data_IF_730683133114
#
_entry.id   IF_730683133114
#
_cell.length_a   1.000
_cell.length_b   1.000
_cell.length_c   1.000
_cell.angle_alpha   90.00
_cell.angle_beta   90.00
_cell.angle_gamma   90.00
#
_symmetry.space_group_name_H-M   'P 1'
#
loop_
_entity.id
_entity.type
_entity.pdbx_description
1 polymer ?
#
# COMPACT_ATOMS: atom_id res chain seq x y z
N UNK A 1 -26.90 1.24 9.71
CA UNK A 1 -27.70 2.47 9.26
C UNK A 1 -26.80 2.85 9.02
N UNK A 2 -26.65 3.38 7.72
CA UNK A 2 -25.44 4.39 6.88
C UNK A 2 -25.60 6.01 6.80
N UNK A 3 -24.70 6.19 7.98
CA UNK A 3 -25.11 7.58 8.46
C UNK A 3 -22.97 8.27 8.30
N UNK A 4 -23.01 9.37 7.03
CA UNK A 4 -21.79 10.19 6.66
C UNK A 4 -22.01 11.16 7.83
N UNK A 5 -21.18 11.02 8.32
CA UNK A 5 -21.00 11.98 9.72
C UNK A 5 -20.21 13.28 9.40
N UNK A 6 -20.90 14.14 9.14
CA UNK A 6 -21.04 15.71 9.50
C UNK A 6 -22.03 16.45 10.52
N UNK A 7 -21.28 16.65 11.54
CA UNK A 7 -22.13 17.41 12.60
C UNK A 7 -22.68 18.86 12.23
N UNK A 8 -23.46 18.71 11.19
CA UNK A 8 -24.30 19.80 10.66
C UNK A 8 -26.00 18.93 10.99
N UNK A 9 -26.90 20.15 11.01
CA UNK A 9 -28.33 19.91 10.81
C UNK A 9 -28.69 18.57 9.98
N UNK A 10 -28.54 18.49 9.05
CA UNK A 10 -28.63 17.52 7.91
C UNK A 10 -27.37 16.74 7.63
N UNK A 11 -27.80 15.54 7.97
CA UNK A 11 -26.78 14.03 7.73
C UNK A 11 -26.96 13.86 6.27
N UNK A 12 -25.69 13.43 5.81
CA UNK A 12 -25.76 12.65 4.56
C UNK A 12 -25.85 11.20 4.62
N UNK A 13 -26.86 10.48 4.23
CA UNK A 13 -27.08 8.64 4.78
C UNK A 13 -26.40 8.30 3.38
N UNK A 14 -25.85 7.36 3.46
CA UNK A 14 -25.41 6.79 2.15
C UNK A 14 -25.95 5.32 2.16
N UNK A 15 -27.68 5.63 1.98
CA UNK A 15 -28.37 4.70 2.22
C UNK A 15 -28.13 3.82 0.79
N UNK A 16 -27.18 3.92 -0.49
CA UNK A 16 -26.75 2.64 -1.38
C UNK A 16 -25.93 1.45 -0.14
N UNK A 17 -24.90 2.09 0.41
CA UNK A 17 -24.37 0.67 1.47
C UNK A 17 -25.23 -0.05 2.52
N UNK A 18 -26.63 -0.02 2.23
CA UNK A 18 -27.49 -0.42 3.09
C UNK A 18 -28.41 -2.48 1.70
N UNK A 19 -27.62 -1.73 0.35
CA UNK A 19 -27.83 -2.53 -0.37
C UNK A 19 -26.87 -3.72 -0.66
N UNK A 20 -27.16 -4.89 -1.15
CA UNK A 20 -26.16 -5.72 -1.89
C UNK A 20 -24.68 -5.01 -2.11
N UNK A 21 -24.03 -5.29 -1.24
CA UNK A 21 -22.18 -4.66 -1.50
C UNK A 21 -21.39 -5.48 -2.46
N UNK A 22 -21.87 -6.25 -2.83
CA UNK A 22 -21.13 -7.43 -4.13
C UNK A 22 -21.90 -6.42 -5.56
N UNK A 23 -23.11 -5.95 -5.40
CA UNK A 23 -23.62 -5.18 -6.44
C UNK A 23 -23.34 -4.12 -6.70
N UNK A 24 -22.88 -2.98 -5.45
CA UNK A 24 -22.60 -1.58 -5.70
C UNK A 24 -21.59 -1.53 -6.37
N UNK A 25 -21.53 -0.15 -7.46
CA UNK A 25 -20.51 0.25 -8.38
C UNK A 25 -20.01 0.63 -7.29
N UNK A 26 -18.34 0.66 -7.70
CA UNK A 26 -17.25 1.18 -6.97
C UNK A 26 -16.78 3.01 -6.98
N UNK A 27 -17.61 3.32 -7.71
CA UNK A 27 -17.64 4.63 -7.56
C UNK A 27 -18.36 5.41 -6.44
N UNK A 28 -19.53 4.20 -6.25
CA UNK A 28 -20.57 4.78 -5.19
C UNK A 28 -19.85 4.34 -3.66
N UNK A 29 -18.55 3.30 -3.90
CA UNK A 29 -18.12 2.97 -2.19
C UNK A 29 -17.03 4.39 -1.98
N UNK A 30 -16.15 4.95 -3.00
CA UNK A 30 -15.01 5.75 -3.06
C UNK A 30 -15.49 6.85 -1.86
N UNK A 31 -16.85 7.54 -2.02
CA UNK A 31 -16.90 8.23 -1.36
C UNK A 31 -16.96 8.17 0.57
N UNK A 32 -18.05 6.89 0.77
CA UNK A 32 -17.82 6.79 1.62
C UNK A 32 -16.67 5.87 2.71
N UNK A 33 -16.40 5.29 1.84
CA UNK A 33 -14.51 5.15 2.19
C UNK A 33 -14.11 6.24 2.67
N UNK A 34 -13.60 7.26 1.95
CA UNK A 34 -13.06 8.71 2.19
C UNK A 34 -13.76 9.64 3.40
N UNK A 35 -15.01 9.03 3.52
CA UNK A 35 -15.54 10.21 4.80
C UNK A 35 -15.03 9.36 5.79
N UNK A 36 -14.97 7.83 5.99
CA UNK A 36 -14.92 7.39 7.10
C UNK A 36 -13.29 7.80 8.10
N UNK A 37 -12.57 7.69 6.78
CA UNK A 37 -10.98 7.78 6.52
C UNK A 37 -11.04 9.01 7.36
N UNK A 38 -11.24 9.91 6.75
CA UNK A 38 -11.22 11.67 7.00
C UNK A 38 -11.76 11.88 8.12
N UNK A 39 -13.03 11.35 8.37
CA UNK A 39 -13.78 11.74 9.42
C UNK A 39 -13.03 11.18 11.21
N UNK A 40 -12.34 9.80 10.84
CA UNK A 40 -11.71 9.59 11.84
C UNK A 40 -10.42 9.94 12.17
N UNK A 41 -10.02 10.43 11.13
CA UNK A 41 -8.40 11.35 11.36
C UNK A 41 -8.64 12.60 11.43
N UNK A 42 -9.48 13.30 11.52
CA UNK A 42 -10.37 14.68 11.30
C UNK A 42 -10.82 15.01 13.07
N UNK A 43 -11.50 13.90 13.64
CA UNK A 43 -12.53 13.93 14.58
C UNK A 43 -12.54 12.95 15.74
N UNK A 44 -11.06 12.49 15.47
CA UNK A 44 -10.43 10.97 16.31
C UNK A 44 -11.84 10.16 16.17
N UNK A 45 -11.55 8.57 16.48
CA UNK A 45 -12.01 7.29 16.68
C UNK A 45 -13.38 7.47 17.25
N UNK A 46 -14.49 7.01 16.29
CA UNK A 46 -16.11 6.83 16.79
C UNK A 46 -16.48 5.64 16.72
N UNK A 47 -17.11 4.64 17.55
CA UNK A 47 -17.80 3.45 17.81
C UNK A 47 -18.18 3.33 16.28
N UNK A 48 -19.09 4.05 15.19
CA UNK A 48 -20.21 3.96 14.16
C UNK A 48 -19.04 3.57 12.65
N UNK A 49 -18.09 4.35 13.12
CA UNK A 49 -17.27 4.50 12.00
C UNK A 49 -16.54 3.35 11.97
N UNK A 50 -16.23 2.95 12.91
CA UNK A 50 -15.35 1.41 13.25
C UNK A 50 -16.26 -0.10 12.84
N UNK A 51 -17.49 0.45 13.29
CA UNK A 51 -18.36 -0.53 13.35
C UNK A 51 -18.45 -0.67 11.32
N UNK A 52 -18.97 0.50 11.16
CA UNK A 52 -19.21 0.43 9.50
C UNK A 52 -18.18 -0.05 8.58
N UNK A 53 -16.70 0.37 9.16
CA UNK A 53 -15.52 0.56 7.95
C UNK A 53 -15.57 -1.44 8.77
N UNK A 54 -15.40 -1.52 9.79
CA UNK A 54 -15.22 -3.13 10.07
C UNK A 54 -16.06 -4.23 9.23
N UNK A 55 -17.38 -4.16 8.73
CA UNK A 55 -18.23 -3.70 8.21
C UNK A 55 -18.07 -4.19 6.71
N UNK A 56 -17.58 -3.11 6.45
CA UNK A 56 -17.12 -3.12 4.93
C UNK A 56 -15.78 -3.42 4.58
N UNK A 57 -15.03 -3.85 5.31
CA UNK A 57 -13.83 -4.08 4.88
C UNK A 57 -14.03 -5.95 4.75
N UNK A 58 -14.65 -6.63 5.55
CA UNK A 58 -14.71 -8.25 5.49
C UNK A 58 -15.92 -7.96 4.13
N UNK A 59 -16.65 -7.02 3.44
CA UNK A 59 -17.31 -7.62 2.19
C UNK A 59 -16.61 -7.10 1.12
N UNK A 60 -15.58 -5.91 1.13
CA UNK A 60 -15.05 -5.55 0.23
C UNK A 60 -13.34 -5.80 -0.27
N UNK A 61 -13.15 -6.30 0.59
CA UNK A 61 -12.01 -7.02 0.52
C UNK A 61 -11.78 -8.40 -1.10
N UNK A 62 -13.00 -8.99 -0.99
CA UNK A 62 -12.99 -9.72 -2.28
C UNK A 62 -13.20 -9.08 -3.40
N UNK A 63 -13.81 -7.46 -3.31
CA UNK A 63 -13.35 -6.84 -4.80
C UNK A 63 -12.36 -6.22 -5.05
N UNK A 64 -11.10 -6.40 -4.38
CA UNK A 64 -9.74 -5.58 -4.28
C UNK A 64 -9.13 -4.66 -5.07
N UNK A 65 -9.57 -6.09 -6.36
CA UNK A 65 -9.01 -5.99 -8.04
C UNK A 65 -10.28 -5.47 -8.61
N UNK A 66 -11.29 -5.08 -8.30
CA UNK A 66 -12.50 -4.71 -9.52
C UNK A 66 -11.91 -2.96 -10.04
N UNK A 67 -12.39 -3.16 -10.80
CA UNK A 67 -11.91 -1.74 -11.77
C UNK A 67 -10.78 -0.58 -11.68
N UNK A 68 -10.04 -0.63 -12.82
CA UNK A 68 -8.87 -0.68 -12.67
C UNK A 68 -8.70 1.15 -12.78
N UNK A 69 -9.80 1.67 -12.27
CA UNK A 69 -9.50 3.39 -11.85
C UNK A 69 -10.37 3.64 -10.44
N UNK A 70 -10.52 2.50 -9.86
CA UNK A 70 -11.18 2.60 -8.79
C UNK A 70 -9.92 2.41 -7.35
N UNK A 71 -9.34 3.31 -6.85
CA UNK A 71 -8.90 3.07 -5.45
C UNK A 71 -9.68 2.02 -4.25
N UNK A 72 -10.20 1.26 -4.84
CA UNK A 72 -10.63 0.20 -3.40
C UNK A 72 -9.87 0.05 -2.49
N UNK A 73 -9.05 -0.41 -2.85
CA UNK A 73 -7.68 -1.46 -2.07
C UNK A 73 -7.23 -0.30 -1.29
N UNK A 74 -6.75 0.97 -2.09
CA UNK A 74 -6.46 1.75 -1.23
C UNK A 74 -7.01 2.60 -0.55
N UNK A 75 -8.15 2.60 -0.50
CA UNK A 75 -8.99 3.35 0.42
C UNK A 75 -9.05 2.06 1.96
N UNK A 76 -9.32 0.90 1.43
CA UNK A 76 -9.44 -0.22 2.41
C UNK A 76 -8.22 -0.28 3.39
N UNK A 77 -7.23 -0.32 2.66
CA UNK A 77 -5.87 -0.10 3.72
C UNK A 77 -5.96 1.44 4.55
N UNK A 78 -6.11 2.55 3.88
CA UNK A 78 -6.14 3.91 4.71
C UNK A 78 -7.00 3.87 6.01
N UNK A 79 -8.13 3.63 5.58
CA UNK A 79 -8.89 3.35 6.74
C UNK A 79 -9.20 2.22 7.78
N UNK A 80 -8.02 0.97 7.37
CA UNK A 80 -7.33 0.47 8.20
C UNK A 80 -6.06 0.98 9.17
N UNK A 81 -5.81 1.62 8.60
CA UNK A 81 -4.19 2.55 9.12
C UNK A 81 -4.79 3.58 10.01
N UNK A 82 -5.70 4.30 9.24
CA UNK A 82 -6.76 5.37 10.28
C UNK A 82 -7.41 5.10 11.69
N UNK A 83 -7.61 3.66 11.88
CA UNK A 83 -8.07 3.02 13.21
C UNK A 83 -7.49 2.55 13.67
N UNK A 84 -5.70 1.86 13.52
CA UNK A 84 -4.97 1.20 13.67
C UNK A 84 -3.78 2.02 13.98
N UNK A 85 -3.24 3.46 13.78
CA UNK A 85 -2.26 4.19 14.01
C UNK A 85 -0.83 3.44 14.40
N UNK A 86 -1.36 3.15 15.52
CA UNK A 86 -0.66 2.82 16.73
C UNK A 86 0.21 1.00 16.67
N UNK A 87 -0.84 0.59 15.70
CA UNK A 87 -0.79 -0.94 15.63
C UNK A 87 -1.98 -1.64 16.07
N UNK A 88 -2.34 -2.16 16.33
CA UNK A 88 -3.05 -3.71 16.60
C UNK A 88 -3.07 -3.78 17.93
N UNK A 89 -3.81 -2.59 19.20
CA UNK A 89 -3.44 -3.73 20.38
C UNK A 89 -5.41 -2.33 21.05
N UNK A 90 -5.88 -3.00 21.77
CA UNK A 90 -5.79 -4.24 21.96
C UNK A 90 -6.43 -4.83 20.48
N UNK A 91 -6.58 -6.38 20.13
CA UNK A 91 -6.86 -7.00 18.94
C UNK A 91 -8.75 -6.84 19.11
N UNK A 92 -9.49 -6.69 18.32
CA UNK A 92 -10.94 -6.99 18.39
C UNK A 92 -11.38 -8.39 18.95
N UNK A 93 -10.50 -9.32 18.65
CA UNK A 93 -10.50 -10.37 18.82
C UNK A 93 -8.97 -11.38 18.39
N UNK A 94 -8.75 -12.77 19.50
CA UNK A 94 -7.93 -13.61 18.71
C UNK A 94 -7.35 -13.74 17.59
N UNK A 95 -6.16 -13.30 16.75
CA UNK A 95 -6.20 -13.25 16.04
C UNK A 95 -6.34 -12.52 14.70
N UNK A 96 -6.39 -11.30 14.82
CA UNK A 96 -7.78 -10.05 14.25
C UNK A 96 -5.67 -9.64 13.10
N UNK A 97 -5.23 -10.07 13.82
CA UNK A 97 -3.76 -8.86 12.95
C UNK A 97 -3.24 -9.94 11.90
N UNK A 98 -3.61 -11.43 12.40
CA UNK A 98 -3.18 -12.30 11.67
C UNK A 98 -4.49 -12.65 10.51
N UNK A 99 -5.20 -12.19 10.20
CA UNK A 99 -6.84 -12.32 9.54
C UNK A 99 -6.40 -11.12 8.57
N UNK A 100 -6.33 -10.02 9.08
CA UNK A 100 -6.09 -8.79 8.31
C UNK A 100 -4.66 -9.33 7.02
N UNK A 101 -3.82 -9.96 7.80
CA UNK A 101 -2.47 -9.75 7.08
C UNK A 101 -2.60 -11.19 5.68
N UNK A 102 -3.88 -11.85 6.35
CA UNK A 102 -3.83 -13.08 5.40
C UNK A 102 -5.18 -12.97 4.21
N UNK A 103 -5.63 -11.45 4.62
CA UNK A 103 -6.53 -11.07 3.99
C UNK A 103 -5.84 -9.98 2.68
N UNK A 104 -6.03 -8.56 3.55
CA UNK A 104 -6.07 -7.47 2.96
C UNK A 104 -4.15 -7.32 2.54
N UNK A 105 -3.67 -7.79 3.70
CA UNK A 105 -1.97 -7.92 2.98
C UNK A 105 -1.38 -8.86 2.16
N UNK A 106 -2.85 -9.94 1.28
CA UNK A 106 -2.09 -11.01 0.64
C UNK A 106 -3.17 -10.45 -0.66
N UNK A 107 -3.96 -9.29 -0.81
CA UNK A 107 -4.55 -8.79 -2.05
C UNK A 107 -3.36 -9.02 -3.19
N UNK A 108 -2.20 -8.34 -3.13
CA UNK A 108 -1.86 -8.65 -4.97
C UNK A 108 -1.09 -9.93 -4.75
N UNK A 109 -1.37 -10.96 -4.34
CA UNK A 109 -1.10 -11.99 -4.69
C UNK A 109 -2.60 -12.89 -4.82
N UNK A 110 -3.41 -12.66 -4.88
CA UNK A 110 -4.42 -13.25 -5.31
C UNK A 110 -4.52 -13.60 -6.80
N UNK A 111 -5.41 -14.54 -7.12
CA UNK A 111 -5.34 -15.30 -8.17
C UNK A 111 -5.94 -14.61 -9.75
N UNK A 112 -6.07 -12.90 -9.61
CA UNK A 112 -6.48 -12.22 -10.81
C UNK A 112 -5.08 -11.33 -10.93
N UNK A 113 -3.86 -11.33 -9.83
CA UNK A 113 -3.01 -10.49 -10.12
C UNK A 113 -2.07 -11.31 -10.49
N UNK A 114 -1.96 -13.02 -10.54
CA UNK A 114 -1.22 -13.98 -11.04
C UNK A 114 -1.93 -15.20 -12.13
N UNK A 115 -2.64 -14.70 -13.13
CA UNK A 115 -3.18 -15.78 -13.68
C UNK A 115 -2.71 -16.62 -14.54
N UNK A 116 -2.69 -17.89 -14.00
CA UNK A 116 -1.86 -19.16 -14.35
C UNK A 116 -0.48 -19.03 -14.08
N UNK A 117 0.03 -18.38 -13.00
CA UNK A 117 1.04 -18.25 -12.23
C UNK A 117 2.36 -17.33 -12.79
N UNK A 118 1.55 -16.42 -13.65
CA UNK A 118 2.50 -15.35 -14.16
C UNK A 118 1.93 -13.76 -13.85
N UNK A 119 2.29 -12.84 -13.68
CA UNK A 119 1.82 -11.41 -12.94
C UNK A 119 1.44 -11.05 -14.50
N UNK A 120 -0.05 -10.23 -13.83
CA UNK A 120 -0.66 -9.54 -14.60
C UNK A 120 -0.50 -7.96 -14.35
N UNK A 121 0.34 -7.26 -14.94
CA UNK A 121 0.47 -5.65 -14.41
C UNK A 121 -0.82 -4.70 -14.31
N UNK A 122 -2.06 -5.19 -15.41
CA UNK A 122 -2.84 -4.01 -15.41
C UNK A 122 -3.90 -4.29 -14.57
N UNK A 123 -4.11 -5.94 -13.83
CA UNK A 123 -5.00 -6.14 -12.48
C UNK A 123 -3.83 -5.69 -11.21
N UNK A 124 -2.84 -5.99 -10.88
CA UNK A 124 -1.93 -5.80 -10.04
C UNK A 124 -1.35 -4.71 -9.30
N UNK A 125 -0.82 -3.80 -10.58
CA UNK A 125 -0.60 -2.40 -10.56
C UNK A 125 -1.21 -1.20 -11.26
N UNK A 126 -2.52 -1.82 -11.97
CA UNK A 126 -3.23 -1.04 -12.71
C UNK A 126 -2.32 -0.11 -14.24
N UNK A 127 -1.16 -0.59 -14.24
CA UNK A 127 -0.59 -0.91 -15.70
C UNK A 127 -0.98 -1.47 -16.69
N UNK A 128 -2.21 -1.08 -17.67
CA UNK A 128 -2.90 -1.20 -18.52
C UNK A 128 -1.95 -1.51 -19.61
N UNK A 129 -2.07 -1.86 -20.46
CA UNK A 129 -1.67 -2.34 -22.00
C UNK A 129 -1.91 -1.18 -22.54
N UNK A 130 -2.03 -0.07 -22.43
CA UNK A 130 -3.19 1.14 -23.73
C UNK A 130 -1.95 0.68 -24.81
N UNK A 131 -2.26 0.72 -26.24
CA UNK A 131 -1.59 0.61 -27.29
C UNK A 131 -1.35 2.15 -27.46
N UNK A 132 -1.80 3.03 -27.07
CA UNK A 132 -2.28 4.37 -27.50
C UNK A 132 -1.46 5.35 -26.29
N UNK A 133 -0.93 4.79 -25.26
CA UNK A 133 -0.28 5.52 -24.07
C UNK A 133 1.42 5.65 -24.42
N UNK A 134 1.91 6.97 -24.49
CA UNK A 134 3.44 6.73 -25.10
C UNK A 134 4.00 6.63 -23.78
N UNK A 135 3.45 6.79 -22.82
CA UNK A 135 4.79 6.42 -21.46
C UNK A 135 3.49 5.29 -20.55
N UNK A 136 4.38 4.18 -20.36
CA UNK A 136 3.70 3.38 -19.58
C UNK A 136 3.54 3.42 -17.92
N UNK A 137 3.88 4.41 -17.24
CA UNK A 137 4.32 5.19 -16.33
C UNK A 137 4.33 3.97 -15.33
N UNK A 138 5.83 3.48 -15.36
CA UNK A 138 6.51 2.51 -14.88
C UNK A 138 7.55 3.39 -13.68
N UNK A 139 7.68 4.44 -13.95
CA UNK A 139 7.68 5.42 -12.73
C UNK A 139 6.87 6.05 -12.18
N UNK A 140 5.83 5.33 -11.78
CA UNK A 140 4.82 5.15 -10.58
C UNK A 140 4.81 3.67 -10.27
N UNK A 141 4.78 3.56 -8.45
CA UNK A 141 4.97 2.20 -7.90
C UNK A 141 3.24 1.34 -7.38
N UNK A 142 2.07 2.50 -8.41
CA UNK A 142 1.00 1.69 -8.38
C UNK A 142 0.46 1.76 -6.57
N UNK A 143 -0.33 2.72 -6.30
CA UNK A 143 -0.91 2.99 -4.76
C UNK A 143 -1.65 1.53 -4.52
N UNK A 144 -1.82 0.62 -5.02
CA UNK A 144 -2.05 -0.51 -4.53
C UNK A 144 -0.95 -1.34 -3.95
N UNK A 145 0.10 -1.14 -4.57
CA UNK A 145 1.47 -1.82 -4.67
C UNK A 145 2.03 -1.20 -3.05
N UNK A 146 1.85 -0.18 -3.41
CA UNK A 146 2.38 0.73 -2.27
C UNK A 146 1.92 0.74 -0.69
N UNK A 147 0.29 1.06 -0.90
CA UNK A 147 -0.75 1.01 0.34
C UNK A 147 0.26 -0.66 0.54
N UNK A 148 -0.29 -1.67 -0.08
CA UNK A 148 -0.45 -2.94 0.70
C UNK A 148 1.29 -3.51 1.00
N UNK A 149 2.69 -2.91 0.26
CA UNK A 149 4.01 -2.97 1.10
C UNK A 149 3.51 -2.25 1.97
N UNK A 150 3.49 -0.74 2.79
CA UNK A 150 3.63 -0.64 3.60
C UNK A 150 2.37 -1.12 5.03
N UNK A 151 1.51 -1.68 4.46
CA UNK A 151 0.64 -2.35 5.53
C UNK A 151 0.90 -3.48 5.92
N UNK A 152 1.70 -4.27 5.30
CA UNK A 152 2.37 -5.45 5.58
C UNK A 152 3.36 -5.27 6.51
N UNK A 153 4.33 -3.67 6.26
CA UNK A 153 5.88 -3.55 7.01
C UNK A 153 5.15 -2.92 8.28
N UNK A 154 3.86 -2.44 8.17
CA UNK A 154 3.53 -1.58 9.67
C UNK A 154 3.02 -2.72 10.24
N UNK A 155 2.29 -3.84 9.75
CA UNK A 155 1.72 -4.73 11.16
C UNK A 155 2.01 -6.11 11.07
N UNK A 156 3.34 -6.54 10.59
CA UNK A 156 3.97 -7.71 10.55
C UNK A 156 4.86 -7.67 11.94
N UNK A 157 4.72 -8.35 12.77
CA UNK A 157 6.32 -8.38 13.22
C UNK A 157 7.29 -8.33 13.12
N UNK A 158 8.46 -7.73 13.85
CA UNK A 158 9.21 -7.38 13.33
C UNK A 158 10.61 -8.69 13.46
N UNK A 159 10.08 -9.73 14.31
CA UNK A 159 10.53 -11.08 13.55
C UNK A 159 10.21 -11.66 12.15
N UNK A 160 9.35 -11.18 11.74
CA UNK A 160 8.52 -11.85 10.35
C UNK A 160 8.92 -11.24 9.39
N UNK A 161 9.41 -9.48 9.61
CA UNK A 161 9.67 -9.05 8.37
C UNK A 161 10.59 -9.92 7.26
N UNK A 162 11.92 -10.35 7.88
CA UNK A 162 13.07 -10.95 7.10
C UNK A 162 12.39 -11.80 6.24
N UNK A 163 11.53 -13.09 6.58
CA UNK A 163 11.11 -13.84 6.30
C UNK A 163 9.63 -13.39 5.19
N UNK A 164 9.34 -12.61 5.86
CA UNK A 164 8.20 -12.03 4.29
C UNK A 164 8.95 -11.19 3.15
N UNK A 165 9.59 -10.25 3.43
CA UNK A 165 10.32 -10.00 3.04
C UNK A 165 11.28 -10.49 1.74
N UNK A 166 12.00 -11.46 2.04
CA UNK A 166 12.86 -12.29 1.54
C UNK A 166 11.57 -13.25 0.25
N UNK A 167 10.79 -13.59 0.54
CA UNK A 167 9.60 -13.99 -0.27
C UNK A 167 9.22 -12.75 -1.27
N UNK A 168 8.83 -11.92 -0.69
CA UNK A 168 8.73 -10.68 -1.63
C UNK A 168 9.77 -10.09 -3.14
N UNK A 169 11.09 -10.29 -2.52
CA UNK A 169 11.94 -10.59 -3.38
C UNK A 169 12.33 -11.56 -4.10
N UNK A 170 12.11 -12.77 -3.74
CA UNK A 170 12.05 -14.14 -4.37
C UNK A 170 11.13 -14.18 -5.40
N UNK A 171 10.04 -13.47 -5.36
CA UNK A 171 9.45 -13.36 -7.22
C UNK A 171 10.74 -13.46 -8.04
N UNK A 172 10.06 -14.43 -8.92
CA UNK A 172 10.63 -14.46 -10.47
C UNK A 172 10.06 -13.80 -11.29
N UNK A 173 9.43 -12.67 -11.30
CA UNK A 173 8.85 -11.95 -12.31
C UNK A 173 9.89 -10.22 -12.80
N UNK A 174 10.10 -9.96 -13.53
CA UNK A 174 10.66 -8.86 -13.51
C UNK A 174 10.27 -7.43 -13.85
N UNK A 175 9.25 -7.45 -14.28
CA UNK A 175 8.38 -6.35 -14.22
C UNK A 175 7.54 -6.48 -12.43
N UNK A 176 7.19 -7.75 -11.91
CA UNK A 176 7.31 -7.29 -10.03
C UNK A 176 8.85 -6.55 -9.65
N UNK A 177 9.86 -6.95 -10.22
CA UNK A 177 11.12 -6.92 -9.60
C UNK A 177 11.47 -4.94 -9.80
N UNK A 178 11.00 -4.80 -11.35
CA UNK A 178 11.02 -3.49 -11.49
C UNK A 178 10.50 -2.25 -10.36
N UNK A 179 8.85 -3.10 -10.08
CA UNK A 179 8.36 -2.38 -9.19
C UNK A 179 8.33 -2.22 -8.01
N UNK A 180 9.63 -3.16 -8.11
CA UNK A 180 10.08 -3.34 -6.05
C UNK A 180 11.35 -2.39 -6.26
N UNK A 181 12.13 -2.08 -7.01
CA UNK A 181 13.07 -1.52 -6.71
C UNK A 181 12.74 -0.06 -6.96
N UNK A 182 11.29 0.64 -7.18
CA UNK A 182 11.12 1.89 -8.00
C UNK A 182 10.43 2.27 -6.74
N UNK A 183 9.79 1.37 -6.28
CA UNK A 183 9.31 1.95 -4.60
C UNK A 183 10.60 1.72 -3.80
N UNK A 184 10.88 1.20 -3.38
CA UNK A 184 11.79 0.95 -2.66
C UNK A 184 13.24 2.37 -2.61
N UNK A 185 12.83 2.98 -3.67
CA UNK A 185 13.46 4.40 -3.77
C UNK A 185 13.02 5.06 -3.55
N UNK A 186 11.77 5.23 -4.00
CA UNK A 186 10.53 6.18 -3.19
C UNK A 186 10.13 6.40 -2.00
N UNK A 187 10.39 4.70 -1.46
CA UNK A 187 9.61 4.81 -0.21
C UNK A 187 11.08 5.10 1.06
N UNK A 188 12.28 5.15 0.57
CA UNK A 188 13.34 5.39 1.56
C UNK A 188 13.27 6.40 2.04
N UNK A 189 12.76 7.33 2.50
CA UNK A 189 12.72 8.38 3.08
C UNK A 189 11.88 8.23 4.49
N UNK A 190 10.95 7.47 4.50
CA UNK A 190 9.65 6.53 5.11
C UNK A 190 10.85 5.53 5.74
N UNK A 191 11.04 4.59 5.22
CA UNK A 191 11.85 3.35 5.97
C UNK A 191 13.07 4.33 6.37
N UNK A 192 14.19 4.96 6.29
CA UNK A 192 14.90 5.59 6.47
C UNK A 192 14.75 6.55 7.58
N UNK A 193 13.23 7.24 8.15
CA UNK A 193 12.97 7.97 9.27
C UNK A 193 13.61 9.23 8.84
N UNK A 194 13.64 9.39 7.68
CA UNK A 194 13.93 11.30 7.34
C UNK A 194 12.58 11.49 7.19
N UNK A 195 11.10 10.93 6.20
CA UNK A 195 9.82 11.18 6.56
C UNK A 195 9.31 10.16 7.80
N UNK A 196 8.41 10.88 8.76
CA UNK A 196 7.44 10.07 9.77
C UNK A 196 6.26 9.65 9.02
N UNK A 197 6.01 9.90 7.92
CA UNK A 197 4.61 9.93 7.77
C UNK A 197 3.90 9.51 6.13
N UNK A 198 3.54 9.09 5.19
CA UNK A 198 2.52 9.31 4.15
C UNK A 198 2.19 10.34 4.23
N UNK A 199 1.56 11.36 4.69
CA UNK A 199 1.14 12.68 4.65
C UNK A 199 2.10 13.34 3.84
N UNK A 200 4.20 13.28 4.23
CA UNK A 200 4.83 13.89 3.36
C UNK A 200 5.18 13.32 2.27
N UNK A 201 4.49 12.60 1.40
CA UNK A 201 4.63 12.50 0.27
C UNK A 201 4.65 13.80 -0.51
N UNK A 202 5.13 13.88 -1.24
CA UNK A 202 4.59 14.92 -2.91
C UNK A 202 4.12 14.62 -3.85
N UNK A 203 3.02 15.19 -4.69
CA UNK A 203 2.51 14.49 -5.78
C UNK A 203 3.66 14.89 -6.76
N UNK A 204 4.33 15.37 -6.99
CA UNK A 204 5.71 15.35 -7.83
C UNK A 204 6.93 14.70 -7.82
N UNK A 205 6.88 14.04 -6.42
CA UNK A 205 8.13 13.14 -5.86
C UNK A 205 8.55 12.06 -7.48
N UNK A 206 9.36 11.70 -7.49
CA UNK A 206 10.03 11.22 -8.07
C UNK A 206 10.89 9.81 -8.02
N UNK A 207 10.80 8.52 -7.95
CA UNK A 207 9.69 8.02 -8.47
C UNK A 207 8.19 7.59 -7.53
N UNK A 208 6.77 8.14 -8.11
CA UNK A 208 6.09 8.12 -7.64
C UNK A 208 5.33 7.15 -6.74
N UNK A 209 5.17 7.25 -5.52
CA UNK A 209 4.78 6.33 -4.57
C UNK A 209 3.67 6.27 -3.41
N UNK A 210 3.08 7.40 -3.65
CA UNK A 210 1.35 7.84 -3.26
C UNK A 210 0.13 6.67 -3.59
N UNK A 211 -0.53 7.04 -2.45
CA UNK A 211 -1.92 6.34 -2.82
C UNK A 211 -2.59 7.37 -2.62
N UNK A 212 -4.14 6.78 -2.87
CA UNK A 212 -5.55 7.47 -2.51
C UNK A 212 -5.56 7.14 -0.63
N UNK A 213 -5.74 8.57 -0.08
CA UNK A 213 -5.89 8.75 1.67
C UNK A 213 -4.32 8.73 2.23
N UNK A 214 -3.24 8.43 1.51
CA UNK A 214 -1.85 8.61 1.91
C UNK A 214 -1.85 10.06 2.25
N UNK A 215 -2.16 10.98 2.42
CA UNK A 215 -2.14 12.22 2.38
C UNK A 215 -2.83 12.36 3.88
N UNK A 216 -3.89 11.93 3.96
CA UNK A 216 -4.53 12.07 5.58
C UNK A 216 -3.46 11.43 6.50
N UNK A 217 -2.65 10.48 6.43
CA UNK A 217 -2.38 9.58 7.12
C UNK A 217 -0.84 10.63 7.83
N UNK A 218 -1.27 11.38 9.06
CA UNK A 218 -0.47 12.09 9.26
C UNK A 218 0.06 11.53 10.87
N UNK A 219 -0.54 10.75 11.25
CA UNK A 219 0.07 9.84 12.87
C UNK A 219 0.12 10.35 13.80
N UNK A 220 -1.33 11.47 14.04
CA UNK A 220 -2.19 11.67 14.80
C UNK A 220 -4.07 11.54 14.72
N UNK A 221 -4.90 10.49 15.51
CA UNK A 221 -5.93 10.51 15.09
C UNK A 221 -6.92 11.63 15.73
N UNK A 222 -7.41 12.49 15.19
CA UNK A 222 -7.98 13.56 16.03
C UNK A 222 -6.95 14.49 16.81
N UNK A 223 -7.67 15.95 16.97
CA UNK A 223 -6.50 17.40 16.91
C UNK A 223 -5.48 16.91 18.05
N UNK A 224 -5.66 15.91 19.10
CA UNK A 224 -4.90 16.24 20.51
C UNK A 224 -4.31 14.76 20.56
N UNK A 225 -3.87 13.83 19.65
CA UNK A 225 -3.30 12.91 19.22
C UNK A 225 -1.70 12.90 19.61
N UNK A 226 -1.04 12.21 19.83
CA UNK A 226 0.54 12.03 20.01
C UNK A 226 1.02 11.97 18.92
N UNK A 227 2.00 12.24 18.11
CA UNK A 227 2.19 11.54 16.33
C UNK A 227 3.19 10.32 16.75
N UNK A 228 2.73 9.33 16.51
CA UNK A 228 3.21 7.89 16.41
C UNK A 228 4.38 8.32 14.91
N UNK A 229 5.40 7.22 14.93
CA UNK A 229 5.76 7.02 13.82
C UNK A 229 4.56 5.96 12.80
N UNK A 230 4.50 6.19 11.67
CA UNK A 230 4.10 5.28 10.77
C UNK A 230 4.31 4.18 10.56
N UNK A 231 5.85 3.71 10.85
CA UNK A 231 6.17 2.52 10.60
C UNK A 231 6.93 2.25 12.03
N UNK A 232 7.45 1.29 12.57
CA UNK A 232 8.01 1.75 14.03
C UNK A 232 9.38 1.50 13.94
N UNK A 233 10.14 2.12 14.37
CA UNK A 233 11.71 2.28 14.05
C UNK A 233 11.89 0.66 13.82
N UNK A 234 12.20 -0.28 15.00
CA UNK A 234 12.56 -1.54 14.86
C UNK A 234 11.89 -2.74 13.48
N UNK A 235 10.87 -2.15 13.05
CA UNK A 235 10.62 -2.18 11.65
C UNK A 235 10.99 -2.03 10.32
N UNK A 236 11.24 -0.68 10.54
CA UNK A 236 12.14 -0.20 9.35
C UNK A 236 13.56 -0.49 9.25
N UNK A 237 14.60 -0.75 10.72
CA UNK A 237 15.79 -1.08 10.71
C UNK A 237 15.46 -2.83 9.95
N UNK A 238 14.87 -3.49 10.54
CA UNK A 238 14.55 -4.99 9.65
C UNK A 238 14.60 -4.96 8.61
N UNK A 239 13.59 -4.41 7.89
CA UNK A 239 13.26 -4.12 6.60
C UNK A 239 15.01 -3.64 5.54
N UNK A 240 15.66 -2.41 5.83
CA UNK A 240 16.52 -2.08 5.47
C UNK A 240 17.64 -3.00 5.57
N UNK A 241 17.82 -3.81 6.53
CA UNK A 241 18.62 -4.73 6.75
C UNK A 241 18.23 -5.86 5.78
N UNK A 242 17.13 -6.41 5.72
CA UNK A 242 16.66 -7.36 5.08
C UNK A 242 16.84 -7.49 3.68
N UNK A 243 16.91 -5.82 3.22
CA UNK A 243 17.36 -5.73 1.31
C UNK A 243 18.47 -5.35 1.71
N UNK A 244 19.66 -4.93 2.27
CA UNK A 244 21.16 -5.03 2.30
C UNK A 244 21.09 -6.32 2.04
N UNK A 245 21.18 -7.51 3.03
CA UNK A 245 21.25 -8.77 3.35
C UNK A 245 21.18 -9.45 1.83
N UNK A 246 20.05 -9.14 1.11
CA UNK A 246 19.65 -9.57 -0.18
C UNK A 246 20.43 -9.55 -1.44
N UNK A 247 20.55 -8.07 -1.02
CA UNK A 247 20.77 -7.74 -2.55
C UNK A 247 22.58 -7.16 -2.81
N UNK A 248 22.88 -8.56 -2.91
CA UNK A 248 24.50 -8.38 -3.07
C UNK A 248 24.54 -8.06 -5.23
N UNK A 249 25.99 -7.81 -5.05
CA UNK A 249 25.92 -7.48 -6.72
C UNK A 249 25.32 -8.44 -7.71
N UNK A 250 25.64 -9.37 -7.25
CA UNK A 250 25.14 -10.88 -8.30
C UNK A 250 23.53 -10.98 -8.74
N UNK A 251 22.85 -10.73 -7.61
CA UNK A 251 21.30 -10.74 -7.29
C UNK A 251 20.90 -9.31 -7.90
N UNK A 252 21.84 -7.91 -7.91
CA UNK A 252 21.57 -6.80 -9.06
C UNK A 252 21.84 -7.09 -10.25
N UNK A 253 23.01 -7.50 -10.48
CA UNK A 253 23.37 -7.93 -11.52
C UNK A 253 22.00 -8.53 -12.43
N UNK A 254 22.05 -9.83 -11.81
CA UNK A 254 21.22 -10.62 -12.40
C UNK A 254 19.47 -9.83 -12.82
N UNK A 255 19.18 -9.51 -11.86
CA UNK A 255 17.29 -8.52 -11.88
C UNK A 255 17.86 -7.47 -13.02
N UNK A 256 18.97 -6.89 -13.08
CA UNK A 256 19.03 -5.54 -14.26
C UNK A 256 18.88 -6.92 -15.63
N UNK A 257 19.24 -7.95 -15.76
CA UNK A 257 20.08 -8.49 -16.96
C UNK A 257 18.13 -9.26 -16.95
N UNK A 258 17.29 -9.57 -16.38
CA UNK A 258 16.15 -9.73 -16.36
C UNK A 258 15.00 -8.79 -16.87
N UNK A 259 15.32 -7.43 -16.51
CA UNK A 259 14.95 -6.55 -16.93
C UNK A 259 15.30 -5.96 -18.53
N UNK A 260 16.14 -6.58 -19.27
CA UNK A 260 16.79 -6.07 -20.64
C UNK A 260 15.98 -6.46 -21.08
N UNK A 261 15.38 -7.86 -21.04
CA UNK A 261 13.83 -8.16 -22.26
C UNK A 261 12.36 -7.23 -22.30
N UNK A 262 12.84 -6.39 -21.53
CA UNK A 262 11.24 -5.40 -21.53
C UNK A 262 12.37 -3.99 -21.57
N UNK A 263 12.27 -3.37 -23.06
CA UNK A 263 13.15 -2.36 -23.28
C UNK A 263 12.41 -1.44 -23.27
N UNK A 264 10.75 -1.16 -23.10
CA UNK A 264 10.39 0.12 -22.89
C UNK A 264 10.51 0.46 -20.93
N UNK A 265 10.24 -0.60 -20.27
CA UNK A 265 10.53 -1.01 -18.59
C UNK A 265 11.80 -0.30 -18.45
N UNK A 266 13.28 -0.73 -19.16
CA UNK A 266 13.98 -0.06 -18.95
C UNK A 266 14.75 1.37 -19.40
N UNK A 267 14.26 1.62 -20.56
CA UNK A 267 14.08 3.48 -20.71
C UNK A 267 13.09 3.80 -19.90
N UNK A 268 11.84 3.46 -19.11
CA UNK A 268 11.10 4.03 -18.37
C UNK A 268 11.97 4.14 -16.95
N UNK A 269 12.56 3.69 -16.23
CA UNK A 269 12.82 2.95 -15.40
C UNK A 269 14.41 4.30 -15.12
N UNK A 270 15.41 4.34 -16.18
CA UNK A 270 16.28 5.09 -16.05
C UNK A 270 17.48 4.75 -15.11
N UNK A 271 17.65 5.13 -14.23
CA UNK A 271 18.84 5.61 -12.95
C UNK A 271 18.01 4.32 -12.39
N UNK A 272 17.11 4.66 -11.57
CA UNK A 272 16.16 3.73 -10.54
C UNK A 272 17.28 2.49 -10.07
N UNK A 273 17.18 1.87 -10.93
CA UNK A 273 17.52 0.65 -10.53
C UNK A 273 19.41 0.74 -9.95
N UNK A 274 20.02 1.74 -10.44
CA UNK A 274 21.27 2.30 -9.63
C UNK A 274 21.13 3.18 -8.66
N UNK A 275 20.45 3.49 -8.75
CA UNK A 275 19.88 4.31 -7.68
C UNK A 275 19.21 3.59 -5.74
N UNK A 276 18.50 2.53 -6.35
CA UNK A 276 18.28 1.64 -5.56
C UNK A 276 19.12 0.65 -5.23
N UNK A 277 20.27 0.16 -5.98
CA UNK A 277 21.36 -0.46 -5.63
C UNK A 277 22.10 0.09 -4.63
N UNK A 278 22.49 1.17 -4.99
CA UNK A 278 23.61 2.78 -4.01
C UNK A 278 22.48 2.88 -2.77
N UNK A 279 21.82 2.41 -2.38
CA UNK A 279 20.90 2.78 -0.87
C UNK A 279 20.58 1.37 0.12
N UNK A 280 20.55 0.67 -0.69
CA UNK A 280 20.38 -0.90 -0.70
C UNK A 280 21.66 -2.32 -0.88
N UNK A 281 22.34 -1.60 -1.75
CA UNK A 281 23.53 -2.64 -2.22
C UNK A 281 24.40 -3.23 -0.86
N UNK A 282 24.53 -4.75 -0.86
CA UNK A 282 25.50 -4.98 0.18
C UNK A 282 26.75 -4.61 0.63
N UNK A 283 27.31 -3.96 -0.62
CA UNK A 283 28.88 -3.33 -0.75
C UNK A 283 28.50 -2.00 0.11
N UNK A 284 27.42 -1.25 -0.11
CA UNK A 284 27.09 0.22 0.15
C UNK A 284 27.31 0.62 2.13
N UNK A 285 28.54 0.62 2.62
CA UNK A 285 28.71 1.02 4.35
C UNK A 285 28.38 3.04 4.28
N UNK A 286 27.58 3.34 4.77
CA UNK A 286 27.29 4.90 5.14
C UNK A 286 28.63 5.61 5.58
#
# INVERSE_FOLDING_TARGET
MGEAWFMGESRRLFAELQRDLQSIDLAELDTPLEEIVVGTLSFGPSDEWQQWYHYLLAHLTPRSHDGQHHALLEWLITGFVSQHPDGISPEPYPGFRRDVLDTLGQCLMDARCWPSGALDTAACFNHAHEPSSVTGDWFNASGKFSSSMFLCIKYLETSDIHAWLTSVLGIDDPRWRAQLMLWCVGANDLLSGRIRHPSAFSRTDYPRIDWQGARCLTGSPGRNAAACDFIHPAQREAVVDSLRSFMTEATFLAWLQSLSQYERIESELGDLPYRFYSLYGADYRP
#
